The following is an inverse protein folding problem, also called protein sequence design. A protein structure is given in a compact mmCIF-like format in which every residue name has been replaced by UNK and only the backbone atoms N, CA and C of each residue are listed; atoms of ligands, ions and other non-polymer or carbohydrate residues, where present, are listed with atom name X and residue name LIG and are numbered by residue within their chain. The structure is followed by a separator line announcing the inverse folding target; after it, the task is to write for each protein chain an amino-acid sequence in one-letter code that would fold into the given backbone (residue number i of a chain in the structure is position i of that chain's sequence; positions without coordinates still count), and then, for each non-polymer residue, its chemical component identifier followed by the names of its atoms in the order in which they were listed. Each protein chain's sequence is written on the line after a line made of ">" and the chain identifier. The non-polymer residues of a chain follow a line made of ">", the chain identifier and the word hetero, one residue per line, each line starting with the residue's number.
data_IF_382056669845
#
_entry.id   IF_382056669845
#
_cell.length_a   1.000
_cell.length_b   1.000
_cell.length_c   1.000
_cell.angle_alpha   90.00
_cell.angle_beta   90.00
_cell.angle_gamma   90.00
#
_symmetry.space_group_name_H-M   'P 1'
#
loop_
_entity.id
_entity.type
_entity.pdbx_description
1 polymer ?
#
# COMPACT_ATOMS: atom_id res chain seq x y z
N UNK A 1 -31.09 -20.89 -6.47
CA UNK A 1 -30.81 -20.98 -8.35
C UNK A 1 -30.71 -19.21 -8.62
N UNK A 2 -29.73 -18.70 -8.08
CA UNK A 2 -29.59 -17.42 -8.92
C UNK A 2 -29.10 -17.16 -10.56
N UNK A 3 -30.06 -16.53 -10.97
CA UNK A 3 -30.19 -16.93 -12.43
C UNK A 3 -28.34 -16.26 -13.47
N UNK A 4 -28.11 -16.75 -13.68
CA UNK A 4 -27.02 -16.78 -14.88
C UNK A 4 -26.73 -14.96 -15.38
N UNK A 5 -26.13 -14.36 -14.71
CA UNK A 5 -26.58 -12.74 -14.86
C UNK A 5 -24.90 -12.73 -15.89
N UNK A 6 -24.90 -11.70 -16.83
CA UNK A 6 -23.49 -11.94 -17.61
C UNK A 6 -22.54 -11.58 -17.38
N UNK A 7 -21.45 -12.33 -17.03
CA UNK A 7 -20.38 -11.82 -16.50
C UNK A 7 -19.42 -10.71 -17.10
N UNK A 8 -19.29 -10.08 -16.37
CA UNK A 8 -17.85 -8.61 -16.46
C UNK A 8 -16.91 -8.98 -15.62
N UNK A 9 -16.03 -8.14 -16.41
CA UNK A 9 -14.35 -8.77 -15.96
C UNK A 9 -13.86 -7.19 -15.66
N UNK A 10 -13.61 -7.00 -14.27
CA UNK A 10 -13.72 -6.16 -13.39
C UNK A 10 -11.74 -5.94 -13.52
N UNK A 11 -10.95 -4.92 -13.64
CA UNK A 11 -9.94 -4.86 -13.13
C UNK A 11 -9.42 -3.64 -12.00
N UNK A 12 -8.69 -4.00 -10.94
CA UNK A 12 -8.27 -3.12 -10.15
C UNK A 12 -6.61 -3.22 -9.77
N UNK A 13 -6.21 -2.20 -9.33
CA UNK A 13 -4.61 -1.97 -8.72
C UNK A 13 -5.15 -1.87 -7.33
N UNK A 14 -4.26 -2.94 -6.55
CA UNK A 14 -4.13 -2.95 -5.22
C UNK A 14 -2.46 -2.80 -4.88
N UNK A 15 -2.03 -1.86 -4.94
CA UNK A 15 -0.72 -1.82 -4.23
C UNK A 15 0.18 -2.33 -5.14
N UNK A 16 1.12 -3.27 -5.18
CA UNK A 16 1.85 -3.64 -6.44
C UNK A 16 1.24 -4.67 -7.25
N UNK A 17 -0.14 -4.89 -7.42
CA UNK A 17 -0.69 -6.22 -7.67
C UNK A 17 -1.77 -5.64 -8.72
N UNK A 18 -1.91 -5.92 -10.01
CA UNK A 18 -3.31 -5.38 -10.96
C UNK A 18 -3.81 -6.90 -10.87
N UNK A 19 -5.09 -7.04 -10.02
CA UNK A 19 -6.13 -7.90 -9.89
C UNK A 19 -7.72 -7.70 -10.74
N UNK A 20 -7.73 -9.13 -11.30
CA UNK A 20 -9.19 -9.00 -12.11
C UNK A 20 -10.24 -9.93 -11.43
N UNK A 21 -11.41 -9.93 -11.77
CA UNK A 21 -12.42 -10.78 -10.80
C UNK A 21 -13.12 -10.46 -12.32
N UNK A 22 -13.99 -11.99 -12.45
CA UNK A 22 -15.32 -11.78 -13.49
C UNK A 22 -16.33 -12.14 -12.68
N UNK A 23 -16.99 -11.02 -12.66
CA UNK A 23 -18.26 -10.43 -11.88
C UNK A 23 -19.48 -10.31 -12.16
N UNK A 24 -20.64 -10.89 -11.76
CA UNK A 24 -21.91 -10.31 -12.27
C UNK A 24 -22.06 -8.67 -12.43
N UNK A 25 -21.58 -7.78 -11.43
CA UNK A 25 -21.59 -6.69 -11.19
C UNK A 25 -20.74 -5.87 -10.65
N UNK A 26 -20.46 -4.67 -10.36
CA UNK A 26 -19.51 -4.19 -9.59
C UNK A 26 -19.49 -4.27 -8.18
N UNK A 27 -20.38 -4.37 -7.26
CA UNK A 27 -20.97 -5.14 -5.99
C UNK A 27 -20.33 -6.12 -5.89
N UNK A 28 -20.52 -7.04 -6.85
CA UNK A 28 -19.40 -8.94 -6.39
C UNK A 28 -18.64 -8.81 -7.25
N UNK A 29 -17.89 -7.98 -7.41
CA UNK A 29 -16.57 -7.53 -7.53
C UNK A 29 -15.90 -6.59 -6.48
N UNK A 30 -16.29 -6.24 -5.90
CA UNK A 30 -15.87 -5.46 -4.61
C UNK A 30 -16.19 -6.64 -3.32
N UNK A 31 -17.09 -7.40 -3.33
CA UNK A 31 -17.00 -8.27 -2.33
C UNK A 31 -15.80 -9.42 -2.66
N UNK A 32 -15.53 -9.80 -3.48
CA UNK A 32 -14.85 -10.82 -4.03
C UNK A 32 -13.38 -10.55 -3.96
N UNK A 33 -13.11 -9.03 -3.74
CA UNK A 33 -12.01 -8.46 -3.41
C UNK A 33 -11.82 -8.00 -2.23
N UNK A 34 -13.01 -8.02 -1.43
CA UNK A 34 -13.11 -8.51 0.29
C UNK A 34 -12.92 -6.71 0.57
N UNK A 35 -13.56 -5.68 -0.16
CA UNK A 35 -13.39 -4.47 0.14
C UNK A 35 -14.76 -3.73 -0.43
N UNK A 36 -14.83 -3.09 1.22
CA UNK A 36 -16.09 -2.21 2.06
C UNK A 36 -16.32 -1.00 1.11
N UNK A 37 -15.09 -0.15 0.96
CA UNK A 37 -15.30 0.68 0.19
C UNK A 37 -15.29 0.95 -1.46
N UNK A 38 -16.34 1.60 -1.92
CA UNK A 38 -16.28 1.78 -3.66
C UNK A 38 -15.13 2.04 -4.40
N UNK A 39 -14.15 1.44 -4.71
CA UNK A 39 -12.81 1.61 -5.04
C UNK A 39 -13.55 2.24 -6.69
N UNK A 40 -14.51 1.72 -7.76
CA UNK A 40 -14.95 2.38 -8.67
C UNK A 40 -15.11 4.08 -8.71
N UNK A 41 -15.53 4.55 -7.71
CA UNK A 41 -15.82 6.01 -7.89
C UNK A 41 -14.56 6.40 -7.28
N UNK A 42 -13.56 5.69 -6.44
CA UNK A 42 -12.13 6.54 -6.54
C UNK A 42 -10.91 6.32 -7.77
N UNK A 43 -11.68 6.03 -8.83
CA UNK A 43 -11.00 5.52 -10.58
C UNK A 43 -9.91 4.12 -10.32
N UNK A 44 -9.76 3.66 -8.89
CA UNK A 44 -9.06 2.44 -8.71
C UNK A 44 -9.10 1.31 -9.56
N UNK A 45 -10.61 1.23 -10.01
CA UNK A 45 -11.27 -0.33 -10.58
C UNK A 45 -11.75 0.37 -11.26
N UNK A 46 -11.65 -0.48 -12.83
CA UNK A 46 -12.55 0.10 -14.14
C UNK A 46 -12.80 -1.75 -15.09
N UNK A 47 -13.81 -1.35 -15.38
CA UNK A 47 -14.26 -2.46 -16.96
C UNK A 47 -13.31 -2.89 -17.56
N UNK A 48 -12.59 -4.10 -17.92
CA UNK A 48 -11.34 -4.31 -18.53
C UNK A 48 -12.03 -5.00 -19.97
N UNK A 49 -11.67 -5.06 -21.21
CA UNK A 49 -12.12 -5.64 -22.57
C UNK A 49 -10.90 -6.43 -22.94
N UNK A 50 -9.89 -6.05 -22.35
CA UNK A 50 -8.40 -7.01 -22.57
C UNK A 50 -9.00 -8.82 -23.29
N UNK A 51 -8.84 -9.23 -24.06
CA UNK A 51 -9.19 -10.65 -24.66
C UNK A 51 -8.17 -11.43 -23.41
N UNK A 52 -6.90 -11.28 -23.26
CA UNK A 52 -6.41 -11.83 -22.29
C UNK A 52 -6.87 -12.32 -21.11
N UNK A 53 -6.79 -11.03 -20.39
CA UNK A 53 -7.58 -10.58 -18.89
C UNK A 53 -8.88 -11.46 -18.85
N UNK A 54 -9.83 -11.15 -20.14
CA UNK A 54 -11.34 -11.92 -19.80
C UNK A 54 -11.30 -13.65 -20.05
N UNK A 55 -10.07 -13.65 -20.70
CA UNK A 55 -10.07 -15.62 -20.93
C UNK A 55 -9.69 -16.04 -19.30
N UNK A 56 -9.00 -15.24 -18.85
CA UNK A 56 -8.14 -15.49 -16.89
C UNK A 56 -9.22 -16.00 -16.36
N UNK A 57 -9.86 -14.58 -16.18
CA UNK A 57 -11.31 -14.51 -15.31
C UNK A 57 -12.63 -15.13 -15.52
N UNK A 58 -12.72 -15.58 -16.80
CA UNK A 58 -14.00 -16.07 -17.06
C UNK A 58 -13.53 -17.44 -16.99
N UNK A 59 -12.38 -18.04 -16.48
CA UNK A 59 -12.50 -19.55 -15.96
C UNK A 59 -11.99 -19.84 -14.93
N UNK A 60 -11.72 -18.36 -14.03
CA UNK A 60 -11.86 -18.58 -12.54
C UNK A 60 -13.57 -17.58 -12.21
N UNK A 61 -14.68 -17.50 -12.41
CA UNK A 61 -15.58 -16.97 -11.67
C UNK A 61 -15.29 -16.58 -10.62
N UNK A 62 -15.60 -15.17 -10.28
CA UNK A 62 -15.58 -14.94 -8.52
C UNK A 62 -13.91 -15.13 -8.34
N UNK A 63 -13.16 -15.30 -8.55
CA UNK A 63 -11.73 -15.54 -7.88
C UNK A 63 -11.00 -14.38 -8.22
N UNK A 64 -10.26 -14.29 -7.60
CA UNK A 64 -9.35 -12.49 -7.61
C UNK A 64 -7.85 -13.21 -8.47
N UNK A 65 -7.53 -13.33 -9.61
CA UNK A 65 -6.70 -13.07 -10.36
C UNK A 65 -5.60 -12.01 -9.94
N UNK A 66 -4.47 -12.08 -9.67
CA UNK A 66 -2.92 -11.32 -9.16
C UNK A 66 -2.29 -11.22 -10.02
N UNK A 67 -1.46 -10.06 -10.60
CA UNK A 67 -0.59 -9.95 -11.70
C UNK A 67 0.62 -8.53 -10.91
N UNK A 68 1.80 -9.02 -11.09
CA UNK A 68 2.39 -7.94 -10.22
C UNK A 68 2.75 -7.10 -11.05
N UNK A 69 2.70 -5.53 -10.85
CA UNK A 69 2.51 -4.28 -11.89
C UNK A 69 3.92 -4.48 -12.45
N UNK A 70 3.77 -3.86 -13.23
CA UNK A 70 5.24 -4.16 -14.54
C UNK A 70 5.77 -5.80 -15.31
N UNK A 71 4.88 -6.44 -14.91
CA UNK A 71 4.94 -8.01 -15.79
C UNK A 71 3.70 -8.25 -16.30
N UNK A 72 4.43 -8.56 -17.79
CA UNK A 72 3.51 -9.24 -19.13
C UNK A 72 2.97 -10.80 -18.31
N UNK A 73 3.22 -11.06 -17.72
CA UNK A 73 2.64 -12.16 -17.21
C UNK A 73 1.23 -12.55 -17.08
N UNK A 74 0.87 -14.03 -16.82
CA UNK A 74 -0.65 -14.05 -17.16
C UNK A 74 -1.28 -13.82 -15.51
N UNK A 75 -2.36 -13.33 -15.45
CA UNK A 75 -2.90 -13.09 -14.21
C UNK A 75 -3.43 -14.97 -13.39
N UNK A 76 -2.78 -14.58 -11.99
CA UNK A 76 -2.77 -15.65 -11.40
C UNK A 76 -3.72 -15.87 -10.48
N UNK A 77 -4.54 -17.40 -9.53
CA UNK A 77 -5.10 -17.17 -8.51
C UNK A 77 -4.38 -17.10 -7.13
N UNK A 78 -3.18 -17.35 -7.56
CA UNK A 78 -2.08 -16.98 -5.81
C UNK A 78 -0.65 -16.92 -6.64
N UNK A 79 -0.29 -15.42 -6.63
CA UNK A 79 0.80 -14.97 -7.70
C UNK A 79 1.75 -15.83 -6.36
N UNK A 80 2.22 -17.24 -6.49
CA UNK A 80 3.46 -17.51 -5.51
C UNK A 80 4.84 -17.55 -6.32
N UNK A 81 5.45 -16.52 -6.75
CA UNK A 81 6.42 -16.23 -7.78
C UNK A 81 6.78 -14.93 -7.00
N UNK A 82 7.71 -14.85 -5.82
CA UNK A 82 8.90 -14.55 -5.44
C UNK A 82 9.48 -14.09 -6.69
N UNK A 83 9.84 -12.89 -6.96
CA UNK A 83 11.03 -12.39 -8.21
C UNK A 83 11.97 -13.71 -8.56
N UNK A 84 11.80 -14.39 -9.70
CA UNK A 84 12.72 -15.46 -9.70
C UNK A 84 14.29 -14.53 -10.08
N UNK A 85 15.33 -14.69 -9.26
CA UNK A 85 16.32 -14.59 -9.22
C UNK A 85 16.86 -14.90 -10.07
N UNK A 86 18.02 -14.81 -10.88
CA UNK A 86 18.59 -15.55 -11.49
C UNK A 86 19.63 -16.20 -10.84
N UNK A 87 19.75 -17.90 -11.42
CA UNK A 87 20.48 -19.03 -10.47
C UNK A 87 21.43 -18.78 -10.68
N UNK A 88 22.05 -18.71 -9.33
CA UNK A 88 23.67 -18.74 -9.26
C UNK A 88 24.10 -20.02 -8.51
N UNK A 89 24.76 -21.35 -9.31
CA UNK A 89 24.97 -22.78 -8.83
C UNK A 89 25.59 -22.67 -7.46
N UNK A 90 24.53 -23.01 -6.68
CA UNK A 90 25.43 -23.77 -5.32
C UNK A 90 25.42 -25.00 -5.39
N UNK A 91 27.09 -25.18 -5.19
CA UNK A 91 27.46 -26.58 -5.31
C UNK A 91 26.60 -27.76 -3.99
N UNK A 92 25.87 -29.04 -4.84
CA UNK A 92 25.46 -30.36 -3.85
C UNK A 92 26.81 -30.68 -2.60
N UNK A 93 26.47 -30.39 -1.62
CA UNK A 93 26.93 -31.64 -0.52
C UNK A 93 25.72 -32.68 0.03
N UNK A 94 25.41 -33.86 -0.57
CA UNK A 94 24.59 -34.96 0.07
C UNK A 94 25.71 -35.63 1.27
N UNK A 95 24.51 -35.72 2.67
CA UNK A 95 24.76 -36.33 3.43
C UNK A 95 23.77 -37.69 3.65
N UNK A 96 23.86 -38.53 3.08
CA UNK A 96 23.26 -39.94 3.55
C UNK A 96 22.86 -40.27 5.31
N UNK A 97 21.35 -40.64 5.03
CA UNK A 97 20.90 -40.32 6.66
C UNK A 97 21.01 -41.96 6.34
N UNK A 98 22.19 -42.83 7.55
CA UNK A 98 21.69 -44.17 7.95
C UNK A 98 21.36 -44.15 9.51
N UNK A 99 20.46 -45.23 9.90
CA UNK A 99 20.54 -45.34 11.13
C UNK A 99 21.57 -46.65 11.63
N UNK A 100 21.21 -46.43 12.69
CA UNK A 100 20.79 -47.45 13.47
C UNK A 100 20.87 -47.52 15.41
N UNK A 101 19.24 -48.11 15.81
CA UNK A 101 19.26 -48.02 17.17
C UNK A 101 20.20 -48.89 18.17
N UNK A 102 20.46 -48.02 19.47
CA UNK A 102 20.41 -49.43 20.59
C UNK A 102 20.69 -48.23 22.04
N UNK A 103 20.20 -48.90 22.41
CA UNK A 103 20.39 -49.28 23.64
C UNK A 103 20.91 -47.78 25.02
N UNK A 104 20.07 -47.59 26.35
CA UNK A 104 20.26 -47.70 27.57
C UNK A 104 21.14 -48.08 28.34
N UNK A 105 22.10 -47.66 28.64
CA UNK A 105 22.67 -48.51 30.21
C UNK A 105 23.11 -47.52 31.13
N UNK A 106 22.18 -47.53 32.42
CA UNK A 106 22.67 -47.03 34.01
C UNK A 106 24.66 -46.56 34.01
N UNK A 107 24.42 -45.87 34.91
CA UNK A 107 25.14 -46.19 36.33
C UNK A 107 26.03 -44.47 36.35
N UNK A 108 25.73 -43.70 37.65
CA UNK A 108 26.64 -42.78 38.00
C UNK A 108 27.90 -43.29 38.59
N UNK A 109 29.13 -42.19 38.22
CA UNK A 109 30.59 -42.24 38.83
C UNK A 109 30.72 -40.30 39.34
N UNK A 110 31.20 -40.00 40.07
CA UNK A 110 31.36 -38.85 40.65
C UNK A 110 32.13 -37.86 39.32
N UNK A 111 31.91 -36.63 39.77
CA UNK A 111 32.07 -35.35 39.16
C UNK A 111 33.59 -35.27 39.83
N UNK A 112 34.92 -34.97 39.43
CA UNK A 112 35.90 -33.89 40.10
C UNK A 112 35.59 -32.44 39.88
N UNK A 113 35.85 -31.58 40.54
CA UNK A 113 35.98 -30.02 40.02
C UNK A 113 36.87 -29.67 39.32
N UNK A 114 36.13 -29.56 37.97
CA UNK A 114 37.11 -28.88 37.09
C UNK A 114 36.84 -27.53 36.91
N UNK A 115 38.30 -26.90 36.89
CA UNK A 115 38.42 -25.47 36.88
C UNK A 115 37.71 -24.40 36.56
N UNK A 116 36.95 -23.74 36.30
CA UNK A 116 36.48 -22.69 35.41
C UNK A 116 37.35 -21.95 34.36
N UNK A 117 36.74 -22.51 33.20
CA UNK A 117 37.54 -22.15 31.86
C UNK A 117 37.45 -20.08 31.58
N UNK A 118 37.92 -19.41 31.76
CA UNK A 118 37.68 -18.06 31.44
C UNK A 118 36.67 -18.34 30.39
N UNK A 119 35.84 -17.04 30.63
CA UNK A 119 34.43 -16.68 29.75
C UNK A 119 35.41 -15.84 28.57
N UNK A 120 34.79 -16.27 27.34
CA UNK A 120 35.06 -15.43 26.19
C UNK A 120 34.72 -14.11 26.16
N UNK A 121 35.63 -13.19 25.26
CA UNK A 121 35.43 -11.81 25.43
C UNK A 121 33.93 -11.62 24.47
N UNK A 122 33.53 -10.33 25.19
CA UNK A 122 32.10 -9.94 24.72
C UNK A 122 32.07 -9.65 23.11
N UNK A 123 31.03 -10.18 22.10
CA UNK A 123 31.17 -9.92 20.98
C UNK A 123 31.40 -8.69 20.54
N UNK A 124 32.31 -7.86 19.56
CA UNK A 124 32.42 -6.55 18.92
C UNK A 124 31.10 -6.11 18.52
N UNK A 125 30.62 -5.30 18.80
CA UNK A 125 29.66 -4.10 18.50
C UNK A 125 29.60 -3.19 17.66
N UNK A 126 30.73 -2.82 16.93
CA UNK A 126 30.95 -1.71 16.50
C UNK A 126 29.76 -1.48 15.42
N UNK A 127 29.92 -2.36 13.94
CA UNK A 127 29.19 -3.15 13.65
C UNK A 127 27.81 -2.77 13.38
N UNK A 128 27.21 -3.01 14.46
CA UNK A 128 25.75 -3.23 15.01
C UNK A 128 25.36 -1.71 15.02
N UNK A 129 26.45 -0.73 16.18
CA UNK A 129 26.29 0.63 16.50
C UNK A 129 26.23 0.94 15.17
N UNK A 130 27.51 1.05 14.47
CA UNK A 130 27.09 2.01 12.67
C UNK A 130 25.83 2.05 12.19
N UNK A 131 25.33 0.48 12.50
CA UNK A 131 24.11 0.14 11.41
C UNK A 131 23.31 0.74 12.06
N UNK A 132 22.76 0.63 13.25
CA UNK A 132 21.59 1.70 14.04
C UNK A 132 21.75 2.71 14.07
N UNK A 133 23.28 3.76 14.22
CA UNK A 133 23.29 5.30 13.84
C UNK A 133 22.66 5.07 12.36
N UNK A 134 23.35 4.72 11.32
CA UNK A 134 22.62 4.93 9.87
C UNK A 134 21.13 4.81 9.30
N UNK A 135 20.36 3.82 10.49
CA UNK A 135 18.60 4.20 10.24
C UNK A 135 18.44 5.10 11.02
N UNK A 136 19.10 5.40 12.22
CA UNK A 136 18.43 6.71 13.21
C UNK A 136 18.76 7.86 12.20
N UNK A 137 19.77 7.67 11.61
CA UNK A 137 19.80 9.26 10.29
C UNK A 137 18.64 9.52 9.72
N UNK A 138 18.54 7.88 8.68
CA UNK A 138 17.34 8.27 8.02
C UNK A 138 15.94 8.14 8.52
N UNK A 139 15.56 8.18 9.71
CA UNK A 139 14.73 8.28 10.38
C UNK A 139 14.27 9.48 10.66
N UNK A 140 15.03 10.25 10.97
CA UNK A 140 15.63 11.82 11.46
C UNK A 140 14.93 12.54 10.48
N UNK A 141 15.87 12.19 9.17
CA UNK A 141 15.68 12.97 7.70
C UNK A 141 14.66 12.53 7.41
N UNK A 142 13.89 11.84 7.46
CA UNK A 142 12.40 11.51 7.36
C UNK A 142 11.66 12.61 8.14
N UNK A 143 11.89 12.50 9.11
CA UNK A 143 10.66 13.73 10.05
C UNK A 143 10.91 14.75 9.78
N UNK A 144 12.56 15.07 9.69
CA UNK A 144 12.51 16.54 8.90
C UNK A 144 12.10 16.99 7.51
N UNK A 145 11.87 16.12 6.74
CA UNK A 145 11.33 16.14 5.53
C UNK A 145 9.90 16.47 5.86
N UNK A 146 9.00 15.16 6.20
CA UNK A 146 8.02 15.60 7.05
C UNK A 146 7.19 16.48 7.22
N UNK A 147 8.15 17.40 8.15
CA UNK A 147 7.98 18.28 9.35
C UNK A 147 7.87 19.68 8.24
N UNK A 148 9.01 19.55 7.36
CA UNK A 148 9.02 20.63 6.08
C UNK A 148 7.80 20.98 5.11
N UNK A 149 7.58 19.64 4.76
CA UNK A 149 6.15 19.40 4.15
C UNK A 149 5.26 20.05 5.26
N UNK A 150 4.56 19.36 6.75
CA UNK A 150 3.89 20.06 7.26
C UNK A 150 3.61 21.74 7.35
N UNK A 151 4.54 22.54 7.19
CA UNK A 151 5.00 23.42 7.58
C UNK A 151 4.61 24.45 6.16
N UNK A 152 4.81 23.64 5.14
CA UNK A 152 4.65 24.56 4.26
C UNK A 152 2.85 24.43 3.94
N UNK A 153 2.39 22.97 4.19
CA UNK A 153 1.08 22.82 3.88
C UNK A 153 0.24 24.08 4.65
N UNK A 154 0.68 23.95 6.10
CA UNK A 154 0.10 24.96 6.96
C UNK A 154 0.23 26.49 6.47
N UNK A 155 1.67 26.85 6.41
CA UNK A 155 1.70 28.24 5.37
C UNK A 155 0.39 28.16 4.10
N UNK A 156 0.17 27.46 3.19
CA UNK A 156 -0.35 27.34 2.10
C UNK A 156 -2.11 27.86 2.86
N UNK A 157 -2.27 26.67 3.67
CA UNK A 157 -3.93 26.41 4.24
C UNK A 157 -4.40 27.94 5.02
N UNK A 158 -3.08 29.13 5.77
CA UNK A 158 -3.34 30.12 6.15
C UNK A 158 -3.67 31.07 5.16
N UNK A 159 -2.87 31.04 4.08
CA UNK A 159 -2.96 31.57 2.80
C UNK A 159 -4.25 31.62 2.02
N UNK A 160 -4.57 30.28 1.67
CA UNK A 160 -6.28 30.37 1.63
C UNK A 160 -6.83 30.85 2.28
N UNK A 161 -6.97 30.61 3.48
CA UNK A 161 -8.08 30.99 4.62
C UNK A 161 -7.95 32.97 4.72
N UNK A 162 -6.73 33.67 4.33
CA UNK A 162 -6.76 34.79 4.37
C UNK A 162 -6.91 35.69 2.83
N UNK A 163 -6.66 34.44 1.63
CA UNK A 163 -7.35 34.82 0.60
C UNK A 163 -9.02 34.96 0.53
N UNK A 164 -9.52 33.89 1.62
CA UNK A 164 -11.29 34.04 1.09
C UNK A 164 -11.78 34.98 2.25
N UNK A 165 -10.89 35.18 3.29
CA UNK A 165 -11.28 36.54 3.77
C UNK A 165 -11.09 37.77 2.99
N UNK A 166 -9.95 38.30 2.72
CA UNK A 166 -10.12 38.93 1.53
C UNK A 166 -11.18 39.25 0.25
N UNK A 167 -11.78 38.53 -0.23
CA UNK A 167 -12.51 37.88 -0.79
C UNK A 167 -13.71 38.38 -0.28
N UNK A 168 -14.60 37.59 0.47
CA UNK A 168 -15.66 37.94 1.28
C UNK A 168 -15.68 39.31 1.51
N UNK A 169 -14.96 40.28 2.22
CA UNK A 169 -14.61 41.42 2.38
C UNK A 169 -14.45 42.18 1.19
N UNK A 170 -13.75 42.05 -0.37
CA UNK A 170 -14.35 42.59 -1.03
C UNK A 170 -15.67 42.50 -1.73
N UNK A 171 -16.01 41.10 -1.82
CA UNK A 171 -17.38 41.10 -2.25
C UNK A 171 -18.64 41.76 -1.68
N UNK A 172 -18.19 42.09 -0.11
CA UNK A 172 -19.47 42.70 0.90
C UNK A 172 -19.25 44.35 0.82
N UNK A 173 -18.25 44.58 -0.03
CA UNK A 173 -18.09 46.19 0.00
C UNK A 173 -18.26 46.41 -1.45
N UNK A 174 -18.13 45.43 -2.78
CA UNK A 174 -18.22 45.85 -3.49
C UNK A 174 -20.39 45.39 -4.11
N UNK A 175 -21.03 44.92 -3.36
CA UNK A 175 -22.22 44.20 -2.90
C UNK A 175 -22.64 45.47 -2.79
N UNK A 176 -22.07 46.24 -0.92
CA UNK A 176 -22.72 47.76 -0.73
C UNK A 176 -22.88 48.58 -1.71
N UNK A 177 -21.69 48.86 -2.45
CA UNK A 177 -21.58 49.97 -3.70
C UNK A 177 -22.75 49.49 -4.95
N UNK A 178 -22.53 48.57 -5.01
CA UNK A 178 -23.76 47.90 -6.09
C UNK A 178 -25.33 48.63 -5.87
N UNK A 179 -25.54 48.29 -4.67
CA UNK A 179 -27.13 48.64 -3.62
C UNK A 179 -26.99 50.20 -3.71
N UNK A 180 -25.71 50.98 -3.07
CA UNK A 180 -26.06 52.37 -3.12
C UNK A 180 -26.44 53.35 -4.90
N UNK A 181 -25.87 52.45 -5.53
CA UNK A 181 -25.38 52.94 -6.51
C UNK A 181 -27.16 52.52 -7.28
N UNK A 182 -27.71 51.79 -7.03
CA UNK A 182 -29.03 51.18 -7.72
C UNK A 182 -30.42 52.15 -6.59
N UNK A 183 -30.05 52.12 -5.49
CA UNK A 183 -30.80 53.94 -4.74
C UNK A 183 -30.67 54.11 -5.09
N UNK A 184 -29.71 55.34 -5.44
CA UNK A 184 -29.19 56.49 -6.09
C UNK A 184 -29.69 56.54 -7.37
N UNK A 185 -30.25 55.60 -8.74
CA UNK A 185 -30.25 55.74 -9.64
C UNK A 185 -31.77 55.53 -9.51
N UNK A 186 -32.96 54.70 -8.78
CA UNK A 186 -33.98 55.09 -8.23
C UNK A 186 -34.28 56.13 -8.19
N UNK A 187 -33.53 56.88 -7.09
CA UNK A 187 -33.91 58.03 -6.34
C UNK A 187 -34.26 59.61 -7.88
N UNK A 188 -33.05 59.14 -8.61
CA UNK A 188 -33.53 60.68 -9.45
C UNK A 188 -33.86 60.22 -10.69
N UNK A 189 -35.29 59.08 -10.44
CA UNK A 189 -36.36 59.26 -11.51
C UNK A 189 -36.22 58.37 -12.48
N UNK A 190 -35.10 57.46 -13.17
CA UNK A 190 -34.71 56.79 -14.15
C UNK A 190 -35.52 55.43 -13.86
N UNK A 191 -36.45 55.26 -14.64
CA UNK A 191 -37.26 53.96 -14.65
C UNK A 191 -36.13 53.03 -15.85
N UNK A 192 -36.46 51.84 -14.89
CA UNK A 192 -35.72 50.60 -15.64
C UNK A 192 -36.28 50.51 -17.27
#
# INVERSE_FOLDING_TARGET
>A
MAKARKLKVFQAHFGFFDTIVAAPSQAAALQAWGVHRNVFADGHAKLTTDEAAVAAATAHPETVLKRPVGSDGPFEVEPTLLPEVPDVPSKKATRKAAKPAAKKATRNAARPSAKKAPLPPPPDRSFLSEAEAALHAVDERRRAEEAAFGERQAALDAEKVAAQVRYVEARRAATAQVAKTLAAYRKSGARD
#
